data_IF_548611438114
#
_entry.id   IF_548611438114
#
_cell.length_a   1.000
_cell.length_b   1.000
_cell.length_c   1.000
_cell.angle_alpha   90.00
_cell.angle_beta   90.00
_cell.angle_gamma   90.00
#
_symmetry.space_group_name_H-M   'P 1'
#
loop_
_entity.id
_entity.type
_entity.pdbx_description
1 polymer ?
#
# COMPACT_ATOMS: atom_id res chain seq x y z
N UNK A 1 -16.73 -34.24 55.78
CA UNK A 1 -17.46 -33.02 54.87
C UNK A 1 -16.80 -31.77 54.26
N UNK A 2 -15.50 -31.75 53.25
CA UNK A 2 -14.99 -31.05 52.65
C UNK A 2 -15.48 -29.98 51.94
N UNK A 3 -15.09 -28.91 52.23
CA UNK A 3 -15.66 -27.48 51.35
C UNK A 3 -14.98 -27.12 50.22
N UNK A 4 -15.66 -27.49 49.15
CA UNK A 4 -14.98 -27.34 47.45
C UNK A 4 -14.82 -25.81 47.52
N UNK A 5 -13.80 -25.42 47.29
CA UNK A 5 -13.82 -23.66 47.48
C UNK A 5 -13.87 -23.39 45.96
N UNK A 6 -14.24 -22.82 45.04
CA UNK A 6 -14.21 -22.78 43.61
C UNK A 6 -13.60 -21.11 43.37
N UNK A 7 -12.35 -21.45 42.99
CA UNK A 7 -11.51 -20.17 42.42
C UNK A 7 -11.79 -20.21 41.50
N UNK A 8 -12.61 -19.08 41.38
CA UNK A 8 -12.64 -17.89 39.99
C UNK A 8 -11.08 -17.32 39.88
N UNK A 9 -10.43 -17.81 38.99
CA UNK A 9 -9.52 -16.38 38.77
C UNK A 9 -10.00 -15.77 37.92
N UNK A 10 -9.80 -14.46 37.69
CA UNK A 10 -10.55 -13.18 36.61
C UNK A 10 -9.04 -12.95 35.76
N UNK A 11 -9.54 -12.91 34.89
CA UNK A 11 -8.70 -12.95 33.77
C UNK A 11 -8.41 -11.25 33.25
N UNK A 12 -7.55 -10.44 33.90
CA UNK A 12 -7.34 -9.09 33.95
C UNK A 12 -7.20 -8.52 32.50
N UNK A 13 -7.14 -8.44 31.80
CA UNK A 13 -7.10 -8.09 30.42
C UNK A 13 -6.35 -6.31 30.53
N UNK A 14 -5.01 -6.92 30.61
CA UNK A 14 -4.45 -5.57 30.37
C UNK A 14 -4.44 -4.70 29.22
N UNK A 15 -5.42 -4.07 28.45
CA UNK A 15 -6.00 -3.34 27.35
C UNK A 15 -4.55 -1.74 27.21
N UNK A 16 -3.43 -2.28 26.87
CA UNK A 16 -2.55 -1.79 26.43
C UNK A 16 -3.09 -0.30 25.61
N UNK A 17 -2.53 1.18 26.32
CA UNK A 17 -2.69 2.69 25.29
C UNK A 17 -2.39 2.21 23.92
N UNK A 18 -3.40 1.69 22.86
CA UNK A 18 -2.62 2.12 21.49
C UNK A 18 -2.11 3.93 21.21
N UNK A 19 -1.38 3.98 21.22
CA UNK A 19 -0.61 5.41 20.66
C UNK A 19 -0.86 5.34 19.31
N UNK A 20 -1.19 6.21 18.68
CA UNK A 20 -1.65 6.51 17.25
C UNK A 20 -0.47 7.34 16.20
N UNK A 21 0.44 6.96 16.22
CA UNK A 21 1.23 7.56 14.92
C UNK A 21 0.85 8.77 14.85
N UNK A 22 2.13 9.90 14.74
CA UNK A 22 1.95 11.57 14.40
C UNK A 22 1.64 11.64 12.57
N UNK A 23 0.98 12.16 12.40
CA UNK A 23 0.66 12.38 10.81
C UNK A 23 -0.54 12.55 10.28
N UNK A 24 -1.09 14.20 9.90
CA UNK A 24 -1.72 15.05 9.61
C UNK A 24 -2.61 14.10 8.43
N UNK A 25 -3.96 13.67 8.61
CA UNK A 25 -5.00 13.02 7.70
C UNK A 25 -4.61 14.10 6.50
N UNK A 26 -4.28 13.78 5.26
CA UNK A 26 -3.84 14.43 3.61
C UNK A 26 -5.50 13.98 2.94
N UNK A 27 -6.54 14.46 3.22
CA UNK A 27 -7.62 14.80 2.13
C UNK A 27 -7.72 14.85 0.48
N UNK A 28 -6.67 15.09 -0.11
CA UNK A 28 -6.34 15.46 -1.31
C UNK A 28 -6.17 14.11 -2.13
N UNK A 29 -6.24 14.28 -3.35
CA UNK A 29 -5.59 12.48 -4.04
C UNK A 29 -3.52 12.65 -3.95
N UNK A 30 -3.64 11.57 -3.36
CA UNK A 30 -2.70 10.92 -3.46
C UNK A 30 -2.39 9.43 -3.64
N UNK A 31 -3.08 8.70 -4.16
CA UNK A 31 -2.81 7.75 -5.28
C UNK A 31 -3.70 6.74 -5.25
N UNK A 32 -3.94 6.10 -6.27
CA UNK A 32 -4.59 5.28 -6.94
C UNK A 32 -4.98 3.87 -6.16
N UNK A 33 -6.39 3.29 -5.94
CA UNK A 33 -6.74 2.07 -5.66
C UNK A 33 -7.76 1.36 -6.01
N UNK A 34 -8.09 -0.19 -6.50
CA UNK A 34 -8.70 -0.20 -6.82
C UNK A 34 -10.14 0.28 -7.84
N UNK A 35 -9.15 1.11 -8.97
CA UNK A 35 -10.06 2.16 -9.69
C UNK A 35 -9.99 3.81 -8.90
N UNK A 36 -10.36 3.66 -7.82
CA UNK A 36 -10.16 4.81 -6.91
C UNK A 36 -9.95 6.13 -6.53
N UNK A 37 -9.28 7.58 -6.39
CA UNK A 37 -8.44 8.24 -6.20
C UNK A 37 -8.81 8.22 -4.28
N UNK A 38 -7.58 7.79 -3.69
CA UNK A 38 -7.49 7.60 -2.27
C UNK A 38 -6.55 9.36 -1.76
N UNK A 39 -6.92 9.76 -0.66
CA UNK A 39 -6.28 10.15 0.12
C UNK A 39 -4.72 9.24 1.18
N UNK A 40 -4.35 10.06 2.35
CA UNK A 40 -3.54 9.36 3.04
C UNK A 40 -3.21 10.02 4.50
N UNK A 41 -2.89 8.91 4.95
CA UNK A 41 -2.26 9.18 6.41
C UNK A 41 -0.75 9.00 6.84
N UNK A 42 0.27 9.65 6.49
CA UNK A 42 1.40 9.06 6.86
C UNK A 42 1.80 8.20 8.13
N UNK A 43 2.10 7.44 8.74
CA UNK A 43 2.08 7.10 9.76
C UNK A 43 3.49 6.68 10.47
N UNK A 44 4.53 5.86 9.56
CA UNK A 44 5.81 5.45 10.29
C UNK A 44 6.37 4.86 8.81
N UNK A 45 7.73 4.81 8.86
CA UNK A 45 8.77 3.20 8.25
C UNK A 45 8.69 2.58 8.95
N UNK A 46 8.62 1.09 8.52
CA UNK A 46 8.04 0.13 9.06
C UNK A 46 9.98 -0.53 8.62
N UNK A 47 10.19 -1.93 9.77
CA UNK A 47 10.75 -3.09 8.78
C UNK A 47 10.40 -3.63 8.30
N UNK A 48 11.89 -4.18 7.58
CA UNK A 48 11.27 -5.42 6.46
C UNK A 48 10.58 -6.55 7.34
N UNK A 49 9.74 -7.17 6.06
CA UNK A 49 9.32 -8.09 6.67
C UNK A 49 10.00 -9.36 6.87
N UNK A 50 9.38 -10.28 7.74
CA UNK A 50 9.84 -11.82 7.45
C UNK A 50 9.07 -12.83 6.70
N UNK A 51 9.94 -13.97 6.92
CA UNK A 51 9.05 -14.79 5.52
C UNK A 51 7.54 -15.28 6.11
N UNK A 52 7.43 -14.69 7.49
CA UNK A 52 6.27 -15.23 8.57
C UNK A 52 5.25 -14.06 8.28
N UNK A 53 5.42 -13.15 8.11
CA UNK A 53 4.51 -11.41 7.85
C UNK A 53 4.94 -10.95 6.67
N UNK A 54 5.54 -11.50 5.15
CA UNK A 54 5.19 -10.70 3.93
C UNK A 54 3.84 -10.48 3.43
N UNK A 55 3.18 -11.22 3.68
CA UNK A 55 1.87 -10.71 3.41
C UNK A 55 0.80 -9.90 4.44
N UNK A 56 1.43 -9.74 4.89
CA UNK A 56 1.06 -8.61 6.16
C UNK A 56 1.31 -7.33 5.06
N UNK A 57 1.92 -7.22 4.25
CA UNK A 57 2.29 -6.14 3.20
C UNK A 57 1.65 -5.95 1.78
N UNK A 58 1.12 -4.90 1.95
CA UNK A 58 0.53 -5.01 0.07
C UNK A 58 1.26 -4.33 -0.66
N UNK A 59 1.37 -4.41 -2.12
CA UNK A 59 2.21 -3.66 -2.68
C UNK A 59 1.98 -2.62 -3.25
N UNK A 60 2.66 -1.01 -3.18
CA UNK A 60 2.85 -0.10 -3.38
C UNK A 60 3.73 0.38 -4.91
N UNK A 61 2.59 0.50 -6.04
CA UNK A 61 3.45 0.89 -7.34
C UNK A 61 3.84 2.28 -7.61
N UNK A 62 5.20 2.58 -7.98
CA UNK A 62 5.32 3.86 -7.61
C UNK A 62 6.24 4.21 -9.32
N UNK A 63 5.62 4.77 -10.42
CA UNK A 63 5.62 5.08 -11.36
C UNK A 63 6.59 6.00 -12.19
N UNK A 64 8.11 5.61 -12.50
CA UNK A 64 9.17 7.02 -12.34
C UNK A 64 9.08 7.80 -13.33
N UNK A 65 8.99 7.05 -15.12
CA UNK A 65 9.07 7.74 -16.18
C UNK A 65 7.66 7.95 -16.88
N UNK A 66 6.58 7.84 -16.08
CA UNK A 66 5.00 8.49 -17.24
C UNK A 66 6.12 9.74 -17.91
N UNK A 67 5.01 9.71 -19.22
CA UNK A 67 5.02 10.62 -20.37
C UNK A 67 4.14 11.40 -20.14
N UNK A 68 2.88 10.53 -19.74
CA UNK A 68 1.45 11.25 -19.46
C UNK A 68 1.30 12.44 -18.81
N UNK A 69 1.03 14.23 -19.79
CA UNK A 69 1.14 14.85 -19.18
C UNK A 69 0.20 15.24 -17.86
N UNK A 70 -1.08 13.99 -17.33
CA UNK A 70 -1.45 13.91 -16.03
C UNK A 70 -0.64 13.78 -15.32
N UNK A 71 0.65 13.17 -15.46
CA UNK A 71 1.11 12.39 -14.78
C UNK A 71 0.46 11.00 -14.06
N UNK A 72 1.80 10.28 -12.82
CA UNK A 72 1.07 9.21 -12.27
C UNK A 72 1.04 9.18 -11.04
N UNK A 73 0.19 9.03 -10.03
CA UNK A 73 -0.08 8.96 -8.83
C UNK A 73 0.04 7.15 -8.68
N UNK A 74 0.78 6.91 -7.70
CA UNK A 74 0.96 5.68 -6.83
C UNK A 74 0.01 4.83 -7.30
N UNK A 75 -0.06 3.35 -7.53
CA UNK A 75 -1.04 2.51 -7.17
C UNK A 75 -0.64 1.55 -6.47
N UNK A 76 -1.75 1.40 -5.38
CA UNK A 76 -1.93 0.18 -4.70
C UNK A 76 -2.26 -1.03 -5.34
N UNK A 77 -2.07 -2.25 -4.48
CA UNK A 77 -2.62 -3.24 -5.11
C UNK A 77 -4.00 -3.41 -4.46
N UNK A 78 -4.65 -3.03 -3.32
CA UNK A 78 -5.71 -2.97 -2.72
C UNK A 78 -6.23 -2.10 -1.86
N UNK A 79 -7.36 -1.59 -1.89
CA UNK A 79 -7.71 -0.39 -0.71
C UNK A 79 -8.57 -0.30 -0.01
N UNK A 80 -9.31 0.40 0.83
CA UNK A 80 -10.62 -0.18 1.86
C UNK A 80 -11.60 -0.38 1.23
N UNK A 81 -11.91 -1.48 1.42
CA UNK A 81 -13.18 -2.53 0.99
C UNK A 81 -12.66 -3.74 0.51
N UNK A 82 -11.65 -3.85 0.22
CA UNK A 82 -11.03 -5.31 -0.50
C UNK A 82 -10.49 -5.97 0.92
N UNK A 83 -11.16 -7.08 0.89
CA UNK A 83 -10.72 -8.44 2.20
C UNK A 83 -9.28 -8.69 2.09
N UNK A 84 -8.56 -8.01 0.86
CA UNK A 84 -7.18 -8.41 0.66
C UNK A 84 -5.86 -7.08 1.41
N UNK A 85 -6.85 -5.53 1.78
CA UNK A 85 -6.22 -4.60 2.21
C UNK A 85 -5.73 -4.75 3.63
N UNK A 86 -3.95 -4.39 3.37
CA UNK A 86 -3.18 -4.50 4.76
C UNK A 86 -3.49 -3.40 5.44
N UNK A 87 -4.61 -2.52 5.40
CA UNK A 87 -4.11 -1.51 6.35
C UNK A 87 -3.28 -0.35 5.98
N UNK A 88 -2.93 -0.22 4.88
CA UNK A 88 -1.77 0.43 3.99
C UNK A 88 -0.43 0.39 4.78
N UNK A 89 -0.41 -1.01 4.86
CA UNK A 89 1.40 -1.49 5.09
C UNK A 89 1.97 -1.96 3.82
N UNK A 90 2.69 -0.66 3.63
CA UNK A 90 3.14 -0.56 2.38
C UNK A 90 4.65 -1.46 1.55
N UNK A 91 4.68 -2.56 0.65
CA UNK A 91 5.63 -2.38 -0.05
C UNK A 91 5.93 -2.08 -1.73
N UNK A 92 6.98 -0.65 -1.50
CA UNK A 92 7.36 0.04 -2.28
C UNK A 92 7.99 -1.11 -3.23
N UNK A 93 7.50 -1.10 -4.88
CA UNK A 93 7.67 -1.25 -5.76
C UNK A 93 8.04 -0.09 -7.15
N UNK A 94 9.37 -0.13 -7.37
CA UNK A 94 9.51 0.70 -8.61
C UNK A 94 9.07 0.33 -10.18
N UNK A 95 8.66 0.90 -10.80
CA UNK A 95 7.46 1.03 -11.72
C UNK A 95 8.13 1.80 -12.80
N UNK A 96 8.30 1.12 -13.98
CA UNK A 96 8.84 1.61 -15.09
C UNK A 96 8.22 1.60 -16.57
N UNK A 97 7.84 1.88 -17.62
CA UNK A 97 7.09 1.62 -18.83
C UNK A 97 8.31 1.45 -19.70
N UNK A 98 7.96 0.52 -19.94
CA UNK A 98 9.20 -0.14 -21.03
C UNK A 98 9.17 0.70 -22.23
N UNK A 99 10.28 0.54 -23.60
CA UNK A 99 10.42 1.52 -24.56
C UNK A 99 9.10 0.68 -25.54
N UNK A 100 8.84 -1.10 -25.23
CA UNK A 100 7.59 -1.44 -26.19
C UNK A 100 6.04 -0.69 -25.81
N UNK A 101 6.22 -0.41 -24.04
CA UNK A 101 4.82 0.36 -24.09
C UNK A 101 4.80 1.56 -24.22
N UNK A 102 5.62 2.84 -24.60
CA UNK A 102 5.52 3.66 -25.21
C UNK A 102 5.10 3.91 -26.65
N UNK A 103 6.29 2.73 -27.52
CA UNK A 103 5.76 2.44 -28.70
C UNK A 103 4.20 2.17 -28.90
N UNK A 104 3.57 1.05 -28.58
CA UNK A 104 2.39 0.97 -28.52
C UNK A 104 1.31 1.80 -28.13
N UNK A 105 1.40 2.54 -26.86
CA UNK A 105 0.36 3.93 -26.42
C UNK A 105 0.99 4.83 -27.40
N UNK A 106 1.97 5.34 -27.91
CA UNK A 106 2.76 6.83 -27.39
C UNK A 106 2.40 7.83 -26.31
N UNK A 107 1.24 8.04 -26.06
CA UNK A 107 1.19 8.44 -24.35
C UNK A 107 0.55 7.71 -23.42
N UNK A 108 1.75 6.94 -22.31
CA UNK A 108 0.94 6.17 -21.62
C UNK A 108 -0.28 6.63 -20.76
N UNK A 109 -1.43 5.53 -20.20
CA UNK A 109 -2.37 5.50 -19.99
C UNK A 109 -2.26 5.86 -18.22
N UNK A 110 -2.46 6.57 -17.67
CA UNK A 110 -2.73 6.70 -15.83
C UNK A 110 -3.12 5.13 -15.78
N UNK A 111 -2.48 4.56 -14.78
CA UNK A 111 -2.76 3.19 -14.19
C UNK A 111 -3.36 3.94 -12.86
N UNK A 112 -4.88 2.73 -13.17
CA UNK A 112 -5.67 3.58 -11.32
C UNK A 112 -5.94 1.60 -10.49
N UNK A 113 -5.40 0.96 -10.83
CA UNK A 113 -5.51 -0.59 -10.56
C UNK A 113 -4.19 -1.18 -10.18
N UNK A 114 -4.45 -2.23 -9.54
CA UNK A 114 -3.64 -3.29 -9.64
C UNK A 114 -3.78 -4.56 -10.58
N UNK A 115 -5.02 -4.39 -11.15
CA UNK A 115 -5.31 -4.62 -12.28
C UNK A 115 -4.86 -4.35 -13.74
N UNK A 116 -4.42 -2.84 -13.90
CA UNK A 116 -3.91 -2.25 -14.98
C UNK A 116 -2.29 -2.73 -14.72
N UNK A 117 -1.79 -2.88 -13.42
CA UNK A 117 -0.53 -3.20 -13.03
C UNK A 117 0.30 -4.41 -13.57
N UNK A 118 -0.78 -5.51 -13.64
CA UNK A 118 -0.37 -6.18 -13.64
C UNK A 118 -0.64 -6.99 -15.30
N UNK A 119 -1.81 -6.25 -15.94
CA UNK A 119 -2.12 -6.36 -17.30
C UNK A 119 -0.43 -5.87 -18.18
N UNK A 120 -0.65 -4.73 -18.04
CA UNK A 120 0.31 -4.24 -18.52
C UNK A 120 2.31 -4.52 -18.08
N UNK A 121 2.63 -5.49 -17.16
CA UNK A 121 3.17 -5.95 -17.10
C UNK A 121 3.30 -7.68 -17.76
N UNK A 122 2.01 -8.28 -17.65
CA UNK A 122 1.61 -9.15 -18.68
C UNK A 122 2.10 -8.63 -19.96
N UNK A 123 1.88 -8.19 -20.41
CA UNK A 123 2.26 -7.14 -21.90
C UNK A 123 3.81 -7.15 -22.07
N UNK A 124 4.67 -6.89 -21.08
CA UNK A 124 5.89 -6.39 -21.14
C UNK A 124 5.43 -4.63 -21.68
N UNK A 125 4.32 -4.62 -20.98
CA UNK A 125 4.86 -2.60 -21.18
C UNK A 125 5.44 -2.36 -19.88
N UNK A 126 5.54 -3.23 -18.78
CA UNK A 126 5.89 -2.69 -17.42
C UNK A 126 6.98 -3.51 -17.43
N UNK A 127 8.37 -3.14 -16.37
CA UNK A 127 9.35 -3.77 -15.58
C UNK A 127 8.88 -3.16 -14.54
N UNK A 128 8.41 -4.26 -13.56
CA UNK A 128 8.83 -4.00 -12.26
C UNK A 128 9.99 -4.55 -11.17
N UNK A 129 10.26 -3.71 -10.09
CA UNK A 129 11.71 -3.99 -9.36
C UNK A 129 11.03 -3.44 -8.02
N UNK A 130 11.32 -4.66 -6.97
CA UNK A 130 10.89 -4.75 -5.89
C UNK A 130 11.65 -3.96 -4.99
N UNK A 131 11.57 -2.47 -4.08
CA UNK A 131 11.95 -1.79 -3.27
C UNK A 131 11.97 -0.13 -4.10
N UNK A 132 11.79 0.84 -3.59
CA UNK A 132 11.78 2.01 -3.46
C UNK A 132 13.61 2.75 -4.58
N UNK A 133 13.22 4.06 -4.92
CA UNK A 133 14.17 4.46 -6.21
C UNK A 133 14.90 5.58 -5.28
N UNK A 134 16.22 6.35 -5.25
CA UNK A 134 16.18 7.51 -4.78
C UNK A 134 15.87 8.65 -5.07
N UNK A 135 15.05 9.42 -3.40
CA UNK A 135 14.01 10.12 -2.87
C UNK A 135 12.75 9.38 -3.29
N UNK A 136 12.26 8.24 -3.30
CA UNK A 136 11.04 7.70 -3.63
C UNK A 136 10.83 7.65 -2.09
N UNK A 137 9.89 7.06 -1.58
CA UNK A 137 8.41 6.56 -0.41
C UNK A 137 9.65 5.70 0.38
N UNK A 138 9.91 5.35 1.76
CA UNK A 138 10.44 4.10 2.12
C UNK A 138 10.37 3.14 1.05
N UNK A 139 10.93 1.88 1.35
CA UNK A 139 10.79 0.71 1.00
C UNK A 139 9.55 0.11 1.84
N UNK A 140 9.53 -0.06 3.06
CA UNK A 140 8.42 -0.43 3.66
C UNK A 140 8.19 0.68 5.05
N UNK A 141 6.46 0.90 4.85
CA UNK A 141 6.18 2.43 5.27
C UNK A 141 4.84 1.98 5.79
N UNK A 142 3.79 2.29 6.53
CA UNK A 142 2.23 2.15 6.90
C UNK A 142 1.73 4.16 6.70
N UNK A 143 0.73 3.71 5.70
CA UNK A 143 0.05 5.08 5.62
C UNK A 143 -1.44 4.31 4.99
N UNK A 144 -2.05 4.29 5.68
CA UNK A 144 -3.63 4.04 5.49
C UNK A 144 -4.14 5.28 4.45
N UNK A 145 -4.93 4.52 3.40
CA UNK A 145 -6.07 5.28 2.53
C UNK A 145 -7.46 5.84 3.38
N UNK A 146 -7.27 7.44 3.08
CA UNK A 146 -8.67 8.06 3.56
C UNK A 146 -9.85 8.07 1.81
N UNK A 147 -10.73 8.42 2.07
CA UNK A 147 -11.28 9.13 0.72
C UNK A 147 -11.45 10.17 0.81
N UNK A 148 -11.01 10.75 -0.20
CA UNK A 148 -10.71 12.09 -1.03
C UNK A 148 -12.30 12.93 -0.45
N UNK A 149 -11.65 14.15 -0.27
CA UNK A 149 -13.13 15.47 0.00
C UNK A 149 -12.95 16.36 -0.57
#
# INVERSE_FOLDING_TARGET
MSRIALLLLGSFLMAGLAHANPGQPNFMPALWGDGEVWGTKGTTSLPAPTANNAQSFDALYVVTNTNNPEGQLPVSEAAPGNPDYNGGRWFTHTVEWTGAGFMYHGIVPVLTSYEDIQYHEALGHLVITPGSFPDGPPVYFQCPLLPVK
#
